data_IF_957669108233
#
_entry.id   IF_957669108233
#
_cell.length_a   1.000
_cell.length_b   1.000
_cell.length_c   1.000
_cell.angle_alpha   90.00
_cell.angle_beta   90.00
_cell.angle_gamma   90.00
#
_symmetry.space_group_name_H-M   'P 1'
#
loop_
_entity.id
_entity.type
_entity.pdbx_description
1 polymer ?
#
# COMPACT_ATOMS: atom_id res chain seq x y z
N UNK A 1 29.01 -5.84 4.46
CA UNK A 1 28.32 -6.92 5.39
C UNK A 1 27.78 -7.93 4.51
N UNK A 2 28.42 -8.65 3.92
CA UNK A 2 28.49 -9.67 2.68
C UNK A 2 26.41 -9.81 2.20
N UNK A 3 25.90 -9.92 3.15
CA UNK A 3 24.16 -10.43 3.06
C UNK A 3 23.58 -9.29 2.64
N UNK A 4 23.69 -8.06 3.12
CA UNK A 4 23.00 -7.45 2.38
C UNK A 4 24.10 -6.05 0.91
N UNK A 5 24.80 -6.75 0.88
CA UNK A 5 25.60 -6.57 -0.50
C UNK A 5 25.12 -7.32 -1.14
N UNK A 6 24.79 -8.82 -1.01
CA UNK A 6 24.37 -9.83 -1.94
C UNK A 6 22.46 -9.35 -2.00
N UNK A 7 22.45 -8.98 -1.04
CA UNK A 7 20.95 -8.89 -1.37
C UNK A 7 20.37 -7.08 -2.08
N UNK A 8 21.07 -6.24 -2.31
CA UNK A 8 21.33 -5.05 -3.23
C UNK A 8 21.18 -5.99 -4.36
N UNK A 9 22.18 -6.86 -4.60
CA UNK A 9 23.05 -7.00 -5.53
C UNK A 9 21.71 -7.75 -7.11
N UNK A 10 21.15 -8.55 -5.82
CA UNK A 10 19.84 -9.10 -6.43
C UNK A 10 18.79 -8.57 -6.85
N UNK A 11 18.03 -7.78 -5.64
CA UNK A 11 17.38 -6.26 -6.16
C UNK A 11 17.55 -5.46 -7.07
N UNK A 12 18.77 -5.04 -7.37
CA UNK A 12 18.61 -4.31 -8.52
C UNK A 12 18.49 -5.54 -10.02
N UNK A 13 18.98 -6.45 -9.82
CA UNK A 13 18.75 -7.28 -11.28
C UNK A 13 17.49 -7.86 -11.57
N UNK A 14 16.47 -8.32 -10.35
CA UNK A 14 15.56 -8.27 -10.24
C UNK A 14 14.64 -7.29 -10.50
N UNK A 15 14.84 -5.99 -10.44
CA UNK A 15 14.58 -4.27 -10.98
C UNK A 15 14.38 -4.68 -12.52
N UNK A 16 15.91 -5.09 -13.46
CA UNK A 16 16.18 -4.50 -14.54
C UNK A 16 15.10 -5.63 -15.17
N UNK A 17 15.20 -7.01 -14.88
CA UNK A 17 14.28 -8.31 -15.45
C UNK A 17 12.83 -7.58 -15.85
N UNK A 18 12.39 -6.78 -14.29
CA UNK A 18 11.00 -6.97 -14.11
C UNK A 18 10.80 -5.47 -14.83
N UNK A 19 11.77 -4.66 -15.19
CA UNK A 19 11.28 -3.47 -15.93
C UNK A 19 11.41 -3.74 -17.63
N UNK A 20 12.84 -5.06 -18.52
CA UNK A 20 12.42 -5.45 -19.43
C UNK A 20 11.19 -6.51 -19.67
N UNK A 21 10.42 -7.00 -18.84
CA UNK A 21 9.22 -7.92 -19.12
C UNK A 21 8.11 -7.50 -19.02
N UNK A 22 8.13 -5.92 -18.49
CA UNK A 22 6.60 -5.50 -17.81
C UNK A 22 6.50 -4.22 -19.27
N UNK A 23 5.16 -4.52 -19.12
CA UNK A 23 4.80 -3.18 -20.38
C UNK A 23 4.40 -1.89 -19.62
N UNK A 24 5.45 -0.98 -19.83
CA UNK A 24 5.59 0.23 -19.62
C UNK A 24 4.27 1.10 -19.63
N UNK A 25 3.53 0.69 -20.56
CA UNK A 25 1.78 1.20 -20.92
C UNK A 25 0.92 1.45 -20.05
N UNK A 26 1.01 0.17 -19.37
CA UNK A 26 0.27 -0.74 -18.02
C UNK A 26 0.28 0.05 -16.60
N UNK A 27 -0.29 0.64 -16.10
CA UNK A 27 -0.62 1.63 -14.74
C UNK A 27 -0.93 0.65 -13.97
N UNK A 28 -0.03 0.26 -13.24
CA UNK A 28 -0.86 -0.21 -12.01
C UNK A 28 -1.33 0.71 -10.72
N UNK A 29 -2.87 0.23 -10.39
CA UNK A 29 -3.52 1.20 -9.70
C UNK A 29 -3.49 0.60 -7.61
N UNK A 30 -2.92 1.20 -7.02
CA UNK A 30 -3.09 0.67 -5.44
C UNK A 30 -4.76 1.54 -5.05
N UNK A 31 -5.21 0.70 -3.87
CA UNK A 31 -6.53 1.38 -3.93
C UNK A 31 -5.71 1.06 -2.25
N UNK A 32 -6.45 2.14 -1.53
CA UNK A 32 -6.23 2.20 0.45
C UNK A 32 -7.86 2.67 0.77
N UNK A 33 -7.95 2.51 2.41
CA UNK A 33 -9.05 2.79 2.58
C UNK A 33 -8.59 3.74 3.75
N UNK A 34 -9.29 4.86 2.99
CA UNK A 34 -9.12 6.10 3.68
C UNK A 34 -9.99 6.84 4.86
N UNK A 35 -11.01 5.31 5.08
CA UNK A 35 -12.09 5.90 6.57
C UNK A 35 -12.82 7.00 6.87
N UNK A 36 -12.75 7.38 7.36
CA UNK A 36 -13.60 8.99 7.71
C UNK A 36 -12.29 10.20 7.30
N UNK A 37 -11.37 9.60 6.28
CA UNK A 37 -10.46 10.59 5.49
C UNK A 37 -9.58 11.48 6.34
N UNK A 38 -8.17 10.99 5.53
CA UNK A 38 -6.76 11.17 6.07
C UNK A 38 -6.05 11.84 6.46
N UNK A 39 -7.10 13.32 7.11
CA UNK A 39 -6.93 14.09 8.04
C UNK A 39 -7.66 13.66 9.08
N UNK A 40 -8.14 12.74 9.69
CA UNK A 40 -8.82 12.56 10.84
C UNK A 40 -8.51 11.79 11.65
N UNK A 41 -7.08 10.75 11.14
CA UNK A 41 -6.35 9.93 11.80
C UNK A 41 -7.04 8.77 11.82
N UNK A 42 -8.56 8.76 11.62
CA UNK A 42 -9.26 7.66 11.59
C UNK A 42 -9.32 6.75 9.78
N UNK A 43 -8.00 6.04 9.47
CA UNK A 43 -7.68 5.78 8.04
C UNK A 43 -7.23 4.28 8.14
N UNK A 44 -6.69 3.69 6.88
CA UNK A 44 -6.05 2.16 6.99
C UNK A 44 -5.27 2.84 5.59
N UNK A 45 -4.87 3.83 5.19
CA UNK A 45 -4.04 4.52 4.13
C UNK A 45 -2.74 4.59 4.49
N UNK A 46 -1.92 3.04 4.92
CA UNK A 46 -0.83 2.38 4.71
C UNK A 46 0.29 3.10 4.04
N UNK A 47 0.38 3.31 2.76
CA UNK A 47 1.48 3.56 1.92
C UNK A 47 1.20 4.95 1.57
N UNK A 48 -0.34 5.95 2.15
CA UNK A 48 -0.11 7.45 2.09
C UNK A 48 0.46 7.80 3.38
N UNK A 49 0.10 7.40 4.41
CA UNK A 49 0.54 8.24 5.72
C UNK A 49 1.61 7.71 6.66
N UNK A 50 1.90 5.91 6.09
CA UNK A 50 2.47 5.28 7.42
C UNK A 50 4.08 5.95 6.97
N UNK A 51 4.64 5.33 7.89
CA UNK A 51 6.15 4.89 7.75
C UNK A 51 7.22 3.74 7.58
N UNK A 52 7.91 3.76 7.45
CA UNK A 52 8.81 2.42 7.56
C UNK A 52 8.99 1.79 8.86
N UNK A 53 8.90 0.40 9.24
CA UNK A 53 9.18 -0.25 10.13
C UNK A 53 8.61 -1.49 10.01
N UNK A 54 8.78 -2.86 11.16
CA UNK A 54 8.65 -4.02 11.17
C UNK A 54 7.09 -4.69 11.88
N UNK A 55 6.25 -4.91 11.47
CA UNK A 55 4.96 -5.50 12.10
C UNK A 55 5.18 -6.92 11.28
N UNK A 56 4.69 -8.20 12.44
CA UNK A 56 4.48 -9.16 11.83
C UNK A 56 5.47 -9.76 11.29
N UNK A 57 6.69 -9.96 11.63
CA UNK A 57 7.74 -10.32 10.88
C UNK A 57 8.23 -9.88 9.24
N UNK A 58 7.77 -8.58 8.70
CA UNK A 58 7.88 -8.12 7.66
C UNK A 58 8.00 -6.76 7.80
N UNK A 59 9.62 -6.12 6.92
CA UNK A 59 10.01 -5.06 7.06
C UNK A 59 9.16 -4.03 6.09
N UNK A 60 8.12 -3.44 5.86
CA UNK A 60 7.28 -2.33 5.18
C UNK A 60 7.33 -1.64 5.59
N UNK A 61 6.13 -0.50 5.04
CA UNK A 61 5.36 0.27 5.37
C UNK A 61 4.09 0.23 6.52
N UNK A 62 4.32 0.84 7.49
CA UNK A 62 2.84 0.69 8.19
C UNK A 62 2.53 2.06 8.97
N UNK A 63 1.31 1.73 9.63
CA UNK A 63 0.62 3.15 10.61
C UNK A 63 1.09 3.33 11.75
N UNK A 64 2.26 4.22 12.90
CA UNK A 64 2.69 4.14 13.64
C UNK A 64 2.73 5.42 13.76
N UNK A 65 3.14 5.84 14.92
CA UNK A 65 3.52 7.29 15.74
C UNK A 65 5.23 7.45 16.00
N UNK A 66 5.26 8.43 16.71
CA UNK A 66 6.97 9.08 16.51
C UNK A 66 7.65 8.13 17.71
N UNK A 67 6.96 6.70 18.75
CA UNK A 67 7.58 5.99 19.61
C UNK A 67 7.64 4.88 18.71
N UNK A 68 7.21 4.70 17.49
CA UNK A 68 6.71 3.13 16.87
C UNK A 68 5.55 2.43 17.22
N UNK A 69 4.85 3.28 18.13
CA UNK A 69 3.68 2.33 18.49
C UNK A 69 2.43 2.09 17.42
N UNK A 70 1.93 1.24 17.15
CA UNK A 70 1.21 0.73 16.09
C UNK A 70 -0.21 1.98 15.94
N UNK A 71 -0.45 2.79 15.15
CA UNK A 71 -2.05 3.10 14.91
C UNK A 71 -2.74 2.53 15.09
N UNK A 72 -4.09 2.81 15.70
CA UNK A 72 -5.41 1.42 15.15
C UNK A 72 -5.91 2.48 13.72
N UNK A 73 -5.83 1.20 13.16
CA UNK A 73 -6.37 1.82 11.44
C UNK A 73 -8.13 1.66 11.93
N UNK A 74 -8.29 2.75 10.43
CA UNK A 74 -10.07 2.46 10.45
C UNK A 74 -9.89 2.60 9.02
N UNK A 75 -10.96 1.71 8.77
CA UNK A 75 -11.80 1.12 7.34
C UNK A 75 -13.57 0.38 7.79
N UNK A 76 -14.47 1.14 6.65
CA UNK A 76 -15.84 -0.29 7.23
C UNK A 76 -15.63 -1.25 6.40
N UNK A 77 -14.52 -1.50 5.73
CA UNK A 77 -14.24 -2.51 5.18
C UNK A 77 -13.16 -3.31 6.28
N UNK A 78 -13.33 -4.49 6.74
CA UNK A 78 -12.75 -5.15 7.84
C UNK A 78 -11.85 -5.75 6.83
N UNK A 79 -12.00 -6.39 5.38
CA UNK A 79 -10.67 -7.00 4.91
C UNK A 79 -9.54 -5.69 4.48
N UNK A 80 -9.73 -4.10 4.92
CA UNK A 80 -8.91 -3.08 4.19
C UNK A 80 -8.57 -2.40 5.95
N UNK A 81 -9.22 -2.92 7.09
CA UNK A 81 -8.70 -2.34 8.41
C UNK A 81 -7.82 -3.19 9.32
N UNK A 82 -6.24 -2.69 8.14
CA UNK A 82 -5.22 -3.31 8.85
C UNK A 82 -4.20 -2.18 8.32
N UNK A 83 -2.86 -2.09 9.83
CA UNK A 83 -2.00 -0.94 10.07
C UNK A 83 -0.92 -0.87 9.11
N UNK A 84 -0.70 -2.06 8.31
CA UNK A 84 0.33 -2.65 7.60
C UNK A 84 0.32 -2.25 6.40
N UNK A 85 1.26 -2.84 5.35
CA UNK A 85 0.94 -3.41 3.60
C UNK A 85 2.09 -4.52 3.61
N UNK A 86 1.95 -4.95 2.69
CA UNK A 86 3.21 -6.11 2.12
C UNK A 86 3.98 -5.46 1.42
N UNK A 87 5.08 -6.23 1.76
CA UNK A 87 6.68 -5.81 1.49
C UNK A 87 6.55 -5.51 0.00
N UNK A 88 6.09 -6.17 -0.74
CA UNK A 88 6.06 -6.49 -1.96
C UNK A 88 5.51 -5.10 -2.74
N UNK A 89 4.38 -4.14 -1.79
CA UNK A 89 3.65 -3.00 -1.99
C UNK A 89 4.58 -1.37 -1.64
N UNK A 90 5.05 -2.22 -0.69
CA UNK A 90 5.91 -0.78 0.05
C UNK A 90 7.55 -0.99 -0.96
N UNK A 91 7.87 -2.11 -1.64
CA UNK A 91 8.98 -1.87 -2.89
C UNK A 91 7.94 -1.49 -4.17
N UNK A 92 7.11 -1.77 -4.43
CA UNK A 92 6.52 -1.39 -5.63
C UNK A 92 6.58 0.20 -5.69
N UNK A 93 6.09 0.88 -4.08
CA UNK A 93 5.46 2.07 -4.32
C UNK A 93 7.28 2.92 -4.34
N UNK A 94 8.29 2.82 -3.55
CA UNK A 94 9.67 3.37 -3.71
C UNK A 94 10.32 2.89 -5.13
N UNK A 95 10.21 2.00 -5.80
CA UNK A 95 10.03 1.77 -7.26
C UNK A 95 10.31 2.88 -8.00
N UNK A 96 8.93 3.61 -8.08
CA UNK A 96 8.91 4.75 -8.93
C UNK A 96 7.95 3.96 -10.15
N UNK A 97 7.20 2.72 -10.36
CA UNK A 97 6.46 2.65 -11.32
C UNK A 97 5.60 3.49 -11.16
N UNK A 98 4.57 4.29 -12.65
CA UNK A 98 3.61 4.97 -12.27
C UNK A 98 2.97 4.23 -11.48
N UNK A 99 2.30 4.20 -10.38
CA UNK A 99 1.17 4.30 -9.47
C UNK A 99 0.26 5.05 -8.52
N UNK A 100 -0.95 4.70 -9.44
CA UNK A 100 -1.68 6.09 -8.83
C UNK A 100 -2.29 5.54 -7.64
N UNK A 101 -1.72 6.03 -6.72
CA UNK A 101 -2.94 5.35 -5.22
C UNK A 101 -4.09 5.95 -5.26
N UNK A 102 -5.27 5.52 -5.43
CA UNK A 102 -6.41 6.10 -5.28
C UNK A 102 -6.93 5.61 -3.52
N UNK A 103 -7.74 6.42 -3.24
CA UNK A 103 -8.34 6.10 -2.21
C UNK A 103 -10.14 6.11 -2.08
N UNK A 104 -9.76 5.22 -1.24
CA UNK A 104 -10.96 4.55 -0.94
C UNK A 104 -12.26 5.29 0.79
N UNK A 105 -13.10 6.39 0.65
CA UNK A 105 -13.42 6.87 1.55
C UNK A 105 -14.46 5.91 1.55
N UNK A 106 -15.39 6.04 3.10
CA UNK A 106 -16.48 5.78 3.50
C UNK A 106 -17.39 5.73 2.38
N UNK A 107 -17.68 7.52 1.70
CA UNK A 107 -18.51 7.70 0.76
C UNK A 107 -18.72 6.86 -0.70
N UNK A 108 -17.80 6.01 -0.65
CA UNK A 108 -17.91 5.31 -1.86
C UNK A 108 -18.49 4.33 -1.72
N UNK A 109 -19.32 3.71 -0.65
CA UNK A 109 -20.87 2.87 -1.03
C UNK A 109 -21.50 3.23 -1.83
N UNK A 110 -21.47 4.06 -2.47
CA UNK A 110 -22.41 4.51 -4.21
C UNK A 110 -21.53 4.09 -5.36
N UNK A 111 -20.26 3.87 -5.19
CA UNK A 111 -19.46 2.70 -6.13
C UNK A 111 -20.03 1.55 -5.94
N UNK A 112 -20.29 0.55 -4.46
CA UNK A 112 -20.37 -0.75 -4.71
C UNK A 112 -22.08 -1.10 -4.65
N UNK A 113 -23.10 0.11 -4.91
CA UNK A 113 -24.22 -0.15 -5.38
C UNK A 113 -24.55 0.18 -6.72
N UNK A 114 -23.76 0.97 -7.45
CA UNK A 114 -23.54 1.09 -8.84
C UNK A 114 -22.89 -0.16 -9.28
N UNK A 115 -22.35 -0.60 -9.20
CA UNK A 115 -21.25 -2.19 -9.12
C UNK A 115 -22.82 -3.62 -8.93
N UNK A 116 -23.77 -3.55 -7.75
CA UNK A 116 -24.55 -4.07 -7.89
C UNK A 116 -25.61 -3.56 -9.23
N UNK A 117 -26.30 -2.15 -9.65
CA UNK A 117 -27.24 -2.06 -10.30
C UNK A 117 -26.41 -1.82 -11.78
N UNK A 118 -25.25 -2.62 -11.82
CA UNK A 118 -24.66 -3.22 -13.13
C UNK A 118 -25.19 -4.29 -13.62
N UNK A 119 -25.59 -5.05 -12.75
CA UNK A 119 -25.89 -6.86 -13.03
C UNK A 119 -27.59 -6.76 -13.37
N UNK A 120 -28.70 -5.94 -13.23
CA UNK A 120 -29.49 -5.58 -14.18
C UNK A 120 -29.78 -5.01 -15.19
#
# INVERSE_FOLDING_TARGET
MMVRDFQKVIGKETRKQALEKWDKDVRLIGVEAAGYGLDSGKHAATLTKGDVGVLHGAMSYLLQDEDGQIIEPHSISAGLDYPGVGPEHSFLKTWGVPNTIALLTNKHWKLLRDCHDWRE
#
